data_IF_703514783478
#
_entry.id   IF_703514783478
#
_cell.length_a   1.000
_cell.length_b   1.000
_cell.length_c   1.000
_cell.angle_alpha   90.00
_cell.angle_beta   90.00
_cell.angle_gamma   90.00
#
_symmetry.space_group_name_H-M   'P 1'
#
loop_
_entity.id
_entity.type
_entity.pdbx_description
1 polymer ?
#
# COMPACT_ATOMS: atom_id res chain seq x y z
N UNK A 1 -27.74 40.02 32.51
CA UNK A 1 -26.66 39.72 32.06
C UNK A 1 -25.56 39.00 32.26
N UNK A 2 -25.71 37.68 31.53
CA UNK A 2 -24.57 36.61 31.50
C UNK A 2 -23.77 35.63 30.27
N UNK A 3 -22.36 36.59 30.22
CA UNK A 3 -21.56 36.80 28.93
C UNK A 3 -21.33 35.26 28.89
N UNK A 4 -22.01 34.35 28.05
CA UNK A 4 -21.41 33.00 27.41
C UNK A 4 -19.85 33.07 26.76
N UNK A 5 -18.82 32.81 27.60
CA UNK A 5 -17.70 32.90 27.13
C UNK A 5 -17.66 31.67 25.86
N UNK A 6 -17.41 32.08 24.39
CA UNK A 6 -17.08 31.44 23.42
C UNK A 6 -15.60 30.68 23.60
N UNK A 7 -15.68 28.93 23.99
CA UNK A 7 -14.63 28.48 24.26
C UNK A 7 -13.83 27.85 22.41
N UNK A 8 -12.98 28.94 22.03
CA UNK A 8 -12.51 29.11 20.91
C UNK A 8 -11.57 27.17 21.00
N UNK A 9 -12.04 26.91 20.17
CA UNK A 9 -11.33 25.11 19.74
C UNK A 9 -9.87 25.60 18.80
N UNK A 10 -8.74 25.86 19.38
CA UNK A 10 -7.76 25.89 18.03
C UNK A 10 -7.26 24.09 18.33
N UNK A 11 -6.97 24.07 16.85
CA UNK A 11 -6.86 23.17 16.49
C UNK A 11 -5.64 22.55 16.65
N UNK A 12 -4.92 21.35 16.96
CA UNK A 12 -3.58 21.01 17.50
C UNK A 12 -3.06 20.84 16.06
N UNK A 13 -2.41 21.09 15.50
CA UNK A 13 -1.35 20.77 14.16
C UNK A 13 -0.31 20.04 14.30
N UNK A 14 -0.70 18.79 14.18
CA UNK A 14 0.16 17.57 14.20
C UNK A 14 1.05 18.02 12.73
N UNK A 15 2.38 17.77 13.63
CA UNK A 15 3.18 18.43 12.70
C UNK A 15 3.46 17.19 11.67
N UNK A 16 3.64 17.87 10.23
CA UNK A 16 3.55 16.79 9.13
C UNK A 16 5.19 16.06 9.23
N UNK A 17 5.60 14.98 9.02
CA UNK A 17 6.66 14.26 9.16
C UNK A 17 6.72 13.85 7.54
N UNK A 18 7.36 15.06 7.10
CA UNK A 18 8.19 14.74 5.83
C UNK A 18 9.49 13.85 5.59
N UNK A 19 8.93 13.09 5.03
CA UNK A 19 9.71 11.70 4.70
C UNK A 19 10.55 12.11 2.87
N UNK A 20 11.63 11.88 2.74
CA UNK A 20 12.31 12.37 1.82
C UNK A 20 12.63 10.71 1.07
N UNK A 21 11.90 10.69 0.09
CA UNK A 21 12.20 9.53 -0.88
C UNK A 21 13.07 9.30 -1.45
N UNK A 22 13.92 8.36 -1.65
CA UNK A 22 14.62 8.18 -3.01
C UNK A 22 13.79 8.02 -4.18
N UNK A 23 14.21 7.98 -5.50
CA UNK A 23 13.31 7.77 -6.71
C UNK A 23 12.64 6.36 -6.81
N UNK A 24 12.79 5.09 -5.88
CA UNK A 24 12.21 4.04 -5.85
C UNK A 24 10.39 4.21 -5.65
N UNK A 25 10.30 3.15 -6.57
CA UNK A 25 8.39 3.31 -6.84
C UNK A 25 8.02 3.36 -4.76
N UNK A 26 7.32 3.51 -4.46
CA UNK A 26 6.45 3.31 -2.76
C UNK A 26 6.16 1.97 -3.12
N UNK A 27 6.86 1.16 -1.60
CA UNK A 27 6.28 0.52 -1.05
C UNK A 27 4.44 -0.12 -1.51
N UNK A 28 3.93 -1.06 -1.26
CA UNK A 28 2.63 -1.32 -1.39
C UNK A 28 2.37 -1.25 0.31
N UNK A 29 1.39 -1.06 0.49
CA UNK A 29 0.58 -0.56 1.76
C UNK A 29 -0.41 -1.47 1.88
N UNK A 30 -1.15 -1.53 3.31
CA UNK A 30 -2.18 -1.76 3.44
C UNK A 30 -3.90 -1.31 3.50
N UNK A 31 -3.07 -0.11 2.80
CA UNK A 31 -4.21 0.39 2.50
C UNK A 31 -4.74 0.34 0.87
N UNK A 32 -3.25 -0.01 0.15
CA UNK A 32 -4.09 -0.95 -1.56
C UNK A 32 -3.86 -2.56 -1.49
N UNK A 33 -5.60 -2.10 -2.65
CA UNK A 33 -6.21 -3.39 -2.85
C UNK A 33 -6.77 -3.46 -4.46
N UNK A 34 -6.80 -4.95 -3.88
CA UNK A 34 -6.68 -5.56 -5.55
C UNK A 34 -7.60 -4.73 -6.05
N UNK A 35 -7.61 -4.24 -7.37
CA UNK A 35 -8.94 -3.85 -8.58
C UNK A 35 -9.79 -5.06 -8.54
N UNK A 36 -9.47 -6.60 -8.75
CA UNK A 36 -10.42 -7.55 -8.76
C UNK A 36 -11.04 -7.89 -7.46
N UNK A 37 -10.54 -8.06 -6.64
CA UNK A 37 -11.33 -8.47 -4.83
C UNK A 37 -11.38 -7.53 -3.99
N UNK A 38 -10.49 -6.79 -3.84
CA UNK A 38 -10.30 -5.48 -2.70
C UNK A 38 -9.77 -6.27 -1.39
N UNK A 39 -9.17 -7.28 -1.83
CA UNK A 39 -8.55 -7.48 -0.87
C UNK A 39 -6.62 -6.68 -0.96
N UNK A 40 -6.07 -6.75 0.27
CA UNK A 40 -4.52 -6.08 0.20
C UNK A 40 -3.96 -6.43 -1.19
N UNK A 41 -3.27 -5.68 -1.89
CA UNK A 41 -2.45 -5.67 -2.79
C UNK A 41 -1.10 -5.75 -2.63
N UNK A 42 -0.31 -6.65 -3.11
CA UNK A 42 1.17 -6.96 -3.07
C UNK A 42 1.77 -6.91 -4.22
N UNK A 43 0.96 -6.48 -5.56
CA UNK A 43 1.64 -6.84 -6.98
C UNK A 43 0.86 -5.44 -7.53
N UNK A 44 1.92 -4.60 -7.78
CA UNK A 44 1.48 -3.15 -9.05
C UNK A 44 2.25 -3.67 -10.21
N UNK A 45 1.23 -3.37 -11.16
CA UNK A 45 1.34 -3.71 -12.48
C UNK A 45 1.36 -2.54 -13.06
N UNK A 46 2.56 -1.56 -14.01
CA UNK A 46 2.17 -0.70 -14.61
C UNK A 46 2.35 -0.83 -15.87
N UNK A 47 1.37 -0.25 -16.18
CA UNK A 47 1.09 -0.53 -18.16
C UNK A 47 1.68 0.47 -18.47
N UNK A 48 1.91 -0.06 -20.19
CA UNK A 48 2.85 0.78 -21.21
C UNK A 48 2.63 2.72 -21.33
N UNK A 49 1.12 2.94 -20.61
CA UNK A 49 0.67 4.16 -21.31
C UNK A 49 0.63 4.69 -19.93
N UNK A 50 1.15 4.29 -18.66
CA UNK A 50 1.76 4.77 -17.12
C UNK A 50 0.38 4.58 -16.31
N UNK A 51 -0.70 3.67 -16.80
CA UNK A 51 -1.69 3.63 -15.56
C UNK A 51 -1.11 2.17 -14.94
N UNK A 52 -1.97 2.30 -13.56
CA UNK A 52 -1.69 1.27 -13.06
C UNK A 52 -2.53 0.54 -12.31
N UNK A 53 -2.25 -0.81 -12.60
CA UNK A 53 -3.08 -1.78 -11.66
C UNK A 53 -2.62 -2.52 -10.21
N UNK A 54 -3.29 -3.12 -9.55
CA UNK A 54 -2.89 -3.55 -7.88
C UNK A 54 -3.68 -4.67 -7.77
N UNK A 55 -3.05 -5.82 -7.37
CA UNK A 55 -3.29 -7.04 -7.16
C UNK A 55 -2.91 -7.46 -6.10
N UNK A 56 -3.86 -8.54 -5.69
CA UNK A 56 -3.24 -9.88 -4.32
C UNK A 56 -2.22 -10.34 -5.14
N UNK A 57 -1.53 -11.10 -4.13
CA UNK A 57 -0.84 -12.25 -4.76
C UNK A 57 -1.34 -13.60 -5.52
N UNK A 58 -2.70 -13.69 -5.25
CA UNK A 58 -3.89 -14.85 -5.36
C UNK A 58 -3.68 -14.51 -7.52
N UNK A 59 -4.57 -12.98 -7.90
CA UNK A 59 -4.74 -12.37 -8.81
C UNK A 59 -3.66 -12.10 -9.54
N UNK A 60 -2.55 -11.82 -9.08
CA UNK A 60 -1.45 -11.24 -9.93
C UNK A 60 -0.93 -12.71 -10.98
N UNK A 61 -1.07 -14.21 -10.18
CA UNK A 61 -0.60 -15.35 -9.92
C UNK A 61 -1.48 -15.71 -11.32
N UNK A 62 -2.90 -15.76 -11.17
CA UNK A 62 -3.89 -15.89 -12.28
C UNK A 62 -3.65 -14.94 -13.25
N UNK A 63 -3.10 -13.98 -13.36
CA UNK A 63 -3.35 -13.24 -14.45
C UNK A 63 -1.70 -12.85 -15.39
N UNK A 64 -0.44 -13.77 -14.49
CA UNK A 64 1.12 -13.65 -14.64
C UNK A 64 1.04 -13.99 -16.34
N UNK A 65 0.17 -14.75 -17.25
CA UNK A 65 0.49 -14.34 -18.74
C UNK A 65 0.56 -13.56 -19.68
N UNK A 66 -0.89 -12.88 -18.95
CA UNK A 66 -1.43 -11.86 -19.65
C UNK A 66 -0.62 -10.72 -19.15
N UNK A 67 0.10 -10.87 -17.98
CA UNK A 67 0.78 -9.72 -17.63
C UNK A 67 1.89 -9.53 -18.34
N UNK A 68 2.22 -11.01 -18.31
CA UNK A 68 3.74 -10.55 -19.56
C UNK A 68 3.86 -10.49 -20.78
N UNK A 69 2.66 -10.43 -21.75
CA UNK A 69 2.46 -10.35 -22.76
C UNK A 69 2.82 -8.72 -23.28
N UNK A 70 1.74 -8.20 -22.03
CA UNK A 70 1.11 -6.72 -22.17
C UNK A 70 2.37 -5.93 -21.79
N UNK A 71 3.81 -6.75 -22.22
CA UNK A 71 5.11 -5.72 -21.63
C UNK A 71 4.96 -4.82 -20.50
N UNK A 72 4.08 -5.23 -19.18
CA UNK A 72 4.05 -4.58 -17.82
C UNK A 72 5.03 -4.37 -16.83
N UNK A 73 5.44 -3.20 -16.54
CA UNK A 73 6.30 -3.69 -15.46
C UNK A 73 5.93 -3.63 -13.64
N UNK A 74 5.99 -5.17 -13.95
CA UNK A 74 5.71 -5.63 -12.26
C UNK A 74 6.90 -5.51 -11.32
N UNK A 75 5.98 -4.65 -10.33
CA UNK A 75 7.02 -4.73 -8.77
C UNK A 75 6.00 -6.11 -7.86
N UNK A 76 6.29 -6.50 -7.43
CA UNK A 76 5.73 -7.83 -7.05
C UNK A 76 6.78 -7.73 -5.07
N UNK A 77 5.72 -7.83 -4.26
CA UNK A 77 6.01 -7.89 -2.74
C UNK A 77 5.08 -9.16 -2.60
N UNK A 78 4.75 -9.82 -3.12
CA UNK A 78 4.13 -11.22 -2.46
C UNK A 78 5.28 -11.97 -1.67
N UNK A 79 6.51 -12.04 -1.74
CA UNK A 79 7.33 -12.58 -0.71
C UNK A 79 7.44 -12.18 0.97
N UNK A 80 6.80 -10.84 0.90
CA UNK A 80 6.34 -10.16 2.47
C UNK A 80 5.09 -11.33 2.98
N UNK A 81 4.30 -12.04 2.26
CA UNK A 81 3.24 -12.95 2.66
C UNK A 81 4.18 -14.02 3.46
N UNK A 82 5.51 -14.78 3.01
CA UNK A 82 5.92 -15.96 3.58
C UNK A 82 6.36 -15.16 5.33
N UNK A 83 6.64 -14.17 5.51
CA UNK A 83 7.28 -13.78 6.69
C UNK A 83 6.38 -13.49 8.21
N UNK A 84 5.31 -13.82 7.70
CA UNK A 84 4.29 -13.13 9.11
C UNK A 84 4.30 -14.81 10.33
N UNK A 85 4.81 -15.22 9.63
CA UNK A 85 4.60 -16.62 10.36
C UNK A 85 5.26 -17.30 11.65
N UNK A 86 6.53 -16.90 11.91
CA UNK A 86 7.98 -17.42 12.61
C UNK A 86 8.91 -16.06 12.69
N UNK A 87 8.47 -15.62 13.62
CA UNK A 87 9.56 -14.83 14.73
C UNK A 87 8.59 -14.61 16.31
N UNK A 88 8.60 -16.35 16.57
CA UNK A 88 8.80 -16.40 17.83
C UNK A 88 9.95 -16.87 17.91
N UNK A 89 10.81 -15.61 18.48
CA UNK A 89 11.73 -15.65 19.86
C UNK A 89 11.14 -17.02 20.58
N UNK A 90 12.03 -17.99 21.31
CA UNK A 90 12.08 -18.97 21.91
C UNK A 90 12.32 -18.30 22.82
N UNK A 91 11.96 -17.59 24.10
CA UNK A 91 12.13 -17.34 25.48
C UNK A 91 11.33 -17.85 26.66
N UNK A 92 12.38 -18.76 27.40
CA UNK A 92 12.01 -19.49 28.55
C UNK A 92 11.46 -21.19 28.92
#
# INVERSE_FOLDING_TARGET
MLIQATRNHHPRRLREKVTVTTLTAPMLSSLDRCDRCGAQAYVRVTLGGGGELLFCAHHARQHEEKLREMSALIHDESERLSGSASLVDDDA
#
